data_IF_190627077676
#
_entry.id   IF_190627077676
#
_cell.length_a   1.000
_cell.length_b   1.000
_cell.length_c   1.000
_cell.angle_alpha   90.00
_cell.angle_beta   90.00
_cell.angle_gamma   90.00
#
_symmetry.space_group_name_H-M   'P 1'
#
loop_
_entity.id
_entity.type
_entity.pdbx_description
1 polymer ?
2 non-polymer ?
3 non-polymer ?
4 water ?
#
# COMPACT_ATOMS: atom_id res chain seq x y z
N UNK A 4 -13.89 18.73 18.36
CA UNK A 4 -12.57 18.12 18.49
C UNK A 4 -12.65 16.60 18.46
N UNK A 5 -11.51 15.95 18.19
CA UNK A 5 -11.54 14.53 17.93
C UNK A 5 -12.05 13.72 19.11
N UNK A 6 -11.71 14.05 20.34
CA UNK A 6 -12.16 13.24 21.49
C UNK A 6 -13.67 13.27 21.68
N UNK A 7 -14.29 14.44 21.52
CA UNK A 7 -15.72 14.55 21.71
C UNK A 7 -16.45 13.82 20.57
N UNK A 8 -15.95 14.01 19.36
CA UNK A 8 -16.54 13.41 18.17
C UNK A 8 -16.48 11.89 18.30
N UNK A 9 -15.36 11.39 18.81
CA UNK A 9 -15.18 9.95 18.94
C UNK A 9 -16.08 9.40 20.04
N UNK A 10 -16.23 10.08 21.18
CA UNK A 10 -17.15 9.63 22.20
C UNK A 10 -18.59 9.56 21.66
N UNK A 11 -19.01 10.55 20.88
CA UNK A 11 -20.35 10.54 20.29
C UNK A 11 -20.53 9.30 19.45
N UNK A 12 -19.52 8.93 18.66
CA UNK A 12 -19.61 7.69 17.86
C UNK A 12 -19.67 6.47 18.76
N UNK A 13 -18.86 6.45 19.81
CA UNK A 13 -18.86 5.32 20.75
C UNK A 13 -20.21 5.15 21.43
N UNK A 14 -20.91 6.26 21.61
CA UNK A 14 -22.19 6.18 22.31
C UNK A 14 -23.24 5.42 21.50
N UNK A 15 -23.01 5.26 20.20
CA UNK A 15 -23.90 4.47 19.33
C UNK A 15 -23.41 3.05 19.09
N UNK A 16 -22.23 2.70 19.61
CA UNK A 16 -21.63 1.42 19.22
C UNK A 16 -22.39 0.19 19.66
N UNK A 17 -22.95 0.20 20.87
CA UNK A 17 -23.70 -0.98 21.31
C UNK A 17 -25.00 -1.18 20.55
N UNK A 18 -25.66 -0.07 20.22
CA UNK A 18 -26.84 -0.08 19.40
C UNK A 18 -26.50 -0.69 18.02
N UNK A 19 -25.43 -0.22 17.39
CA UNK A 19 -25.06 -0.76 16.11
C UNK A 19 -24.66 -2.23 16.21
N UNK A 20 -24.01 -2.62 17.30
CA UNK A 20 -23.64 -4.04 17.49
C UNK A 20 -24.87 -4.92 17.58
N UNK A 21 -25.91 -4.44 18.26
CA UNK A 21 -27.18 -5.19 18.31
C UNK A 21 -27.79 -5.33 16.92
N UNK A 22 -27.90 -4.23 16.18
CA UNK A 22 -28.43 -4.26 14.84
C UNK A 22 -27.63 -5.21 13.94
N UNK A 23 -26.33 -5.24 14.15
CA UNK A 23 -25.41 -6.06 13.37
C UNK A 23 -25.65 -7.54 13.61
N UNK A 24 -26.39 -7.89 14.65
CA UNK A 24 -26.73 -9.29 14.88
C UNK A 24 -27.57 -9.85 13.75
N UNK A 25 -28.22 -8.98 12.96
CA UNK A 25 -28.96 -9.42 11.79
C UNK A 25 -28.08 -9.71 10.56
N UNK A 26 -26.79 -9.43 10.63
CA UNK A 26 -25.87 -9.50 9.50
C UNK A 26 -24.73 -10.47 9.76
N UNK A 27 -23.85 -10.61 8.76
CA UNK A 27 -22.64 -11.46 8.87
C UNK A 27 -21.86 -11.06 10.09
N UNK A 28 -21.23 -12.02 10.79
CA UNK A 28 -20.42 -11.68 11.97
C UNK A 28 -19.34 -10.62 11.77
N UNK A 29 -18.90 -10.36 10.55
CA UNK A 29 -17.94 -9.30 10.26
C UNK A 29 -18.35 -7.99 10.92
N UNK A 30 -19.64 -7.63 10.83
CA UNK A 30 -20.03 -6.30 11.22
C UNK A 30 -19.84 -6.07 12.71
N UNK A 31 -20.36 -6.98 13.52
CA UNK A 31 -20.17 -6.85 14.96
C UNK A 31 -18.71 -6.91 15.37
N UNK A 32 -17.93 -7.80 14.77
CA UNK A 32 -16.54 -7.88 15.20
C UNK A 32 -15.74 -6.65 14.80
N UNK A 33 -16.13 -5.97 13.70
CA UNK A 33 -15.49 -4.72 13.33
C UNK A 33 -15.86 -3.60 14.33
N UNK A 34 -17.12 -3.57 14.73
CA UNK A 34 -17.51 -2.64 15.77
C UNK A 34 -16.73 -2.89 17.07
N UNK A 35 -16.61 -4.15 17.49
CA UNK A 35 -15.96 -4.47 18.78
C UNK A 35 -14.48 -4.14 18.75
N UNK A 36 -13.81 -4.40 17.62
CA UNK A 36 -12.43 -4.01 17.45
C UNK A 36 -12.27 -2.50 17.64
N UNK A 37 -13.16 -1.75 17.02
CA UNK A 37 -13.02 -0.32 17.10
C UNK A 37 -13.51 0.29 18.40
N UNK A 38 -14.36 -0.41 19.14
CA UNK A 38 -14.65 0.00 20.50
C UNK A 38 -13.39 -0.05 21.29
N UNK A 39 -12.66 -1.14 21.18
CA UNK A 39 -11.41 -1.30 21.91
C UNK A 39 -10.40 -0.22 21.53
N UNK A 40 -10.21 -0.01 20.23
CA UNK A 40 -9.22 0.95 19.77
C UNK A 40 -9.62 2.37 20.16
N UNK A 41 -10.90 2.71 20.04
CA UNK A 41 -11.38 4.06 20.41
C UNK A 41 -11.20 4.31 21.89
N UNK A 42 -11.60 3.36 22.72
CA UNK A 42 -11.50 3.56 24.16
C UNK A 42 -10.07 3.69 24.60
N UNK A 43 -9.18 2.90 24.03
CA UNK A 43 -7.75 3.00 24.36
C UNK A 43 -7.17 4.31 23.88
N UNK A 44 -7.57 4.76 22.70
CA UNK A 44 -7.04 6.01 22.14
C UNK A 44 -7.48 7.19 22.99
N UNK A 45 -8.71 7.18 23.45
CA UNK A 45 -9.16 8.25 24.35
C UNK A 45 -8.34 8.26 25.65
N UNK A 46 -8.13 7.10 26.25
CA UNK A 46 -7.45 7.00 27.54
C UNK A 46 -5.99 7.47 27.44
N UNK A 47 -5.39 7.30 26.26
CA UNK A 47 -4.00 7.70 26.04
C UNK A 47 -3.86 9.09 25.40
N UNK A 48 -5.00 9.68 25.06
CA UNK A 48 -5.04 10.92 24.29
C UNK A 48 -4.22 10.83 23.02
N UNK A 49 -4.39 9.71 22.32
CA UNK A 49 -3.61 9.42 21.13
C UNK A 49 -4.42 9.89 19.93
N UNK A 50 -4.10 11.07 19.40
CA UNK A 50 -4.87 11.70 18.33
C UNK A 50 -4.84 10.88 17.05
N UNK A 51 -3.74 10.19 16.78
CA UNK A 51 -3.61 9.40 15.55
C UNK A 51 -4.60 8.23 15.64
N UNK A 52 -4.61 7.53 16.77
CA UNK A 52 -5.53 6.41 16.97
C UNK A 52 -6.96 6.91 17.07
N UNK A 53 -7.21 8.08 17.67
CA UNK A 53 -8.57 8.63 17.76
C UNK A 53 -9.08 8.86 16.36
N UNK A 54 -8.27 9.45 15.48
CA UNK A 54 -8.72 9.72 14.13
C UNK A 54 -9.03 8.43 13.38
N UNK A 55 -8.19 7.43 13.53
CA UNK A 55 -8.36 6.16 12.83
C UNK A 55 -9.65 5.49 13.30
N UNK A 56 -9.92 5.51 14.60
CA UNK A 56 -11.12 4.89 15.14
C UNK A 56 -12.36 5.64 14.70
N UNK A 57 -12.30 6.97 14.62
CA UNK A 57 -13.41 7.75 14.16
C UNK A 57 -13.75 7.35 12.73
N UNK A 58 -12.76 7.28 11.85
CA UNK A 58 -13.00 6.93 10.47
C UNK A 58 -13.56 5.50 10.37
N UNK A 59 -13.02 4.59 11.14
CA UNK A 59 -13.46 3.20 11.07
C UNK A 59 -14.89 3.05 11.55
N UNK A 60 -15.24 3.68 12.64
CA UNK A 60 -16.60 3.62 13.14
C UNK A 60 -17.59 4.28 12.17
N UNK A 61 -17.28 5.46 11.65
CA UNK A 61 -18.12 6.08 10.64
C UNK A 61 -18.32 5.14 9.46
N UNK A 62 -17.27 4.47 9.03
CA UNK A 62 -17.33 3.59 7.87
C UNK A 62 -18.27 2.40 8.16
N UNK A 63 -18.09 1.72 9.29
CA UNK A 63 -18.89 0.52 9.59
C UNK A 63 -20.36 0.89 9.85
N UNK A 64 -20.63 2.03 10.49
CA UNK A 64 -22.01 2.46 10.71
C UNK A 64 -22.68 2.73 9.37
N UNK A 65 -22.00 3.39 8.44
CA UNK A 65 -22.56 3.67 7.11
C UNK A 65 -22.83 2.37 6.38
N UNK A 66 -21.91 1.42 6.44
CA UNK A 66 -22.10 0.11 5.79
C UNK A 66 -23.33 -0.60 6.33
N UNK A 67 -23.50 -0.59 7.64
CA UNK A 67 -24.63 -1.25 8.27
C UNK A 67 -25.91 -0.54 7.89
N UNK A 68 -25.94 0.77 7.95
CA UNK A 68 -27.12 1.53 7.54
C UNK A 68 -27.50 1.21 6.09
N UNK A 69 -26.53 1.16 5.20
CA UNK A 69 -26.83 0.94 3.79
C UNK A 69 -27.34 -0.45 3.53
N UNK A 70 -26.85 -1.47 4.24
CA UNK A 70 -27.40 -2.81 4.03
C UNK A 70 -28.84 -2.86 4.55
N UNK A 71 -29.05 -2.32 5.75
CA UNK A 71 -30.34 -2.44 6.42
C UNK A 71 -31.41 -1.58 5.71
N UNK A 72 -31.02 -0.45 5.13
CA UNK A 72 -31.98 0.47 4.51
C UNK A 72 -32.31 0.16 3.04
N UNK A 73 -31.46 -0.59 2.35
CA UNK A 73 -31.55 -0.71 0.88
C UNK A 73 -31.94 -2.11 0.39
N UNK B 4 -3.77 6.53 -11.12
CA UNK B 4 -4.67 6.21 -10.04
C UNK B 4 -4.98 4.72 -10.03
N UNK B 5 -3.96 3.93 -10.31
CA UNK B 5 -4.12 2.48 -10.42
C UNK B 5 -4.59 1.84 -9.15
N UNK B 6 -4.12 2.29 -8.00
CA UNK B 6 -4.50 1.61 -6.76
C UNK B 6 -6.00 1.74 -6.52
N UNK B 7 -6.54 2.94 -6.70
CA UNK B 7 -7.97 3.15 -6.50
C UNK B 7 -8.75 2.35 -7.53
N UNK B 8 -8.31 2.34 -8.79
CA UNK B 8 -9.02 1.63 -9.83
C UNK B 8 -9.03 0.15 -9.49
N UNK B 9 -7.92 -0.36 -9.00
CA UNK B 9 -7.80 -1.77 -8.71
C UNK B 9 -8.65 -2.15 -7.50
N UNK B 10 -8.70 -1.32 -6.46
CA UNK B 10 -9.60 -1.57 -5.34
C UNK B 10 -11.06 -1.64 -5.81
N UNK B 11 -11.44 -0.75 -6.71
CA UNK B 11 -12.80 -0.77 -7.24
C UNK B 11 -13.07 -2.09 -7.96
N UNK B 12 -12.13 -2.52 -8.79
CA UNK B 12 -12.29 -3.80 -9.48
C UNK B 12 -12.36 -4.96 -8.52
N UNK B 13 -11.52 -4.96 -7.50
CA UNK B 13 -11.55 -6.01 -6.48
C UNK B 13 -12.87 -6.07 -5.73
N UNK B 14 -13.53 -4.93 -5.55
CA UNK B 14 -14.81 -4.92 -4.84
C UNK B 14 -15.88 -5.71 -5.60
N UNK B 15 -15.67 -5.98 -6.89
CA UNK B 15 -16.63 -6.75 -7.69
C UNK B 15 -16.19 -8.21 -7.88
N UNK B 16 -15.01 -8.60 -7.41
CA UNK B 16 -14.41 -9.88 -7.76
C UNK B 16 -15.16 -11.06 -7.26
N UNK B 17 -15.69 -10.97 -6.04
CA UNK B 17 -16.41 -12.11 -5.48
C UNK B 17 -17.75 -12.32 -6.16
N UNK B 18 -18.42 -11.23 -6.52
CA UNK B 18 -19.63 -11.28 -7.32
C UNK B 18 -19.35 -11.93 -8.69
N UNK B 19 -18.30 -11.48 -9.37
CA UNK B 19 -17.95 -12.09 -10.63
C UNK B 19 -17.56 -13.55 -10.54
N UNK B 20 -16.87 -13.93 -9.46
CA UNK B 20 -16.52 -15.32 -9.25
C UNK B 20 -17.75 -16.20 -9.07
N UNK B 21 -18.75 -15.70 -8.33
CA UNK B 21 -20.02 -16.45 -8.22
C UNK B 21 -20.70 -16.61 -9.57
N UNK B 22 -20.83 -15.52 -10.33
CA UNK B 22 -21.42 -15.62 -11.66
C UNK B 22 -20.63 -16.58 -12.54
N UNK B 23 -19.31 -16.55 -12.43
CA UNK B 23 -18.47 -17.40 -13.26
C UNK B 23 -18.69 -18.88 -13.00
N UNK B 24 -19.31 -19.20 -11.87
CA UNK B 24 -19.66 -20.58 -11.56
C UNK B 24 -20.59 -21.19 -12.59
N UNK B 25 -21.27 -20.34 -13.33
CA UNK B 25 -22.15 -20.79 -14.43
C UNK B 25 -21.40 -21.22 -15.68
N UNK B 26 -20.12 -20.93 -15.75
CA UNK B 26 -19.33 -21.11 -16.96
C UNK B 26 -18.22 -22.13 -16.76
N UNK B 27 -17.41 -22.34 -17.79
CA UNK B 27 -16.27 -23.24 -17.70
C UNK B 27 -15.40 -22.80 -16.54
N UNK B 28 -14.82 -23.75 -15.77
CA UNK B 28 -13.97 -23.37 -14.63
C UNK B 28 -12.83 -22.40 -14.90
N UNK B 29 -12.37 -22.26 -16.14
CA UNK B 29 -11.38 -21.27 -16.48
C UNK B 29 -11.74 -19.87 -15.94
N UNK B 30 -13.01 -19.48 -16.04
CA UNK B 30 -13.38 -18.12 -15.69
C UNK B 30 -13.18 -17.83 -14.21
N UNK B 31 -13.71 -18.69 -13.34
CA UNK B 31 -13.53 -18.47 -11.91
C UNK B 31 -12.07 -18.59 -11.52
N UNK B 32 -11.32 -19.52 -12.08
CA UNK B 32 -9.92 -19.61 -11.66
C UNK B 32 -9.07 -18.41 -12.12
N UNK B 33 -9.44 -17.77 -13.24
CA UNK B 33 -8.75 -16.57 -13.69
C UNK B 33 -9.04 -15.41 -12.73
N UNK B 34 -10.28 -15.30 -12.28
CA UNK B 34 -10.58 -14.29 -11.28
C UNK B 34 -9.84 -14.56 -10.00
N UNK B 35 -9.79 -15.81 -9.53
CA UNK B 35 -9.17 -16.11 -8.24
C UNK B 35 -7.69 -15.82 -8.27
N UNK B 36 -7.05 -16.12 -9.40
CA UNK B 36 -5.63 -15.79 -9.57
C UNK B 36 -5.39 -14.30 -9.47
N UNK B 37 -6.26 -13.53 -10.13
CA UNK B 37 -6.06 -12.09 -10.11
C UNK B 37 -6.51 -11.43 -8.84
N UNK B 38 -7.41 -12.04 -8.07
CA UNK B 38 -7.64 -11.58 -6.69
C UNK B 38 -6.37 -11.65 -5.91
N UNK B 39 -5.69 -12.79 -5.99
CA UNK B 39 -4.47 -12.98 -5.23
C UNK B 39 -3.43 -11.95 -5.65
N UNK B 40 -3.23 -11.82 -6.96
CA UNK B 40 -2.20 -10.92 -7.44
C UNK B 40 -2.52 -9.48 -7.09
N UNK B 41 -3.77 -9.09 -7.26
CA UNK B 41 -4.17 -7.70 -6.98
C UNK B 41 -4.01 -7.37 -5.51
N UNK B 42 -4.43 -8.27 -4.62
CA UNK B 42 -4.34 -8.00 -3.21
C UNK B 42 -2.89 -7.92 -2.78
N UNK B 43 -2.03 -8.78 -3.30
CA UNK B 43 -0.61 -8.73 -2.95
C UNK B 43 0.00 -7.45 -3.48
N UNK B 44 -0.37 -7.05 -4.67
CA UNK B 44 0.23 -5.85 -5.30
C UNK B 44 -0.15 -4.60 -4.54
N UNK B 45 -1.38 -4.51 -4.09
CA UNK B 45 -1.79 -3.37 -3.27
C UNK B 45 -1.03 -3.34 -1.95
N UNK B 46 -0.88 -4.48 -1.27
CA UNK B 46 -0.19 -4.51 0.03
C UNK B 46 1.27 -4.09 -0.15
N UNK B 47 1.87 -4.46 -1.27
CA UNK B 47 3.29 -4.22 -1.52
C UNK B 47 3.57 -2.92 -2.27
N UNK B 48 2.52 -2.20 -2.65
CA UNK B 48 2.64 -1.06 -3.55
C UNK B 48 3.46 -1.39 -4.80
N UNK B 49 3.15 -2.54 -5.39
CA UNK B 49 3.84 -3.01 -6.58
C UNK B 49 3.02 -2.57 -7.74
N UNK B 50 3.34 -1.39 -8.27
CA UNK B 50 2.55 -0.76 -9.32
C UNK B 50 2.61 -1.53 -10.63
N UNK B 51 3.71 -2.25 -10.87
CA UNK B 51 3.84 -3.04 -12.08
C UNK B 51 2.82 -4.16 -12.03
N UNK B 52 2.75 -4.87 -10.91
CA UNK B 52 1.76 -5.93 -10.77
C UNK B 52 0.35 -5.37 -10.68
N UNK B 53 0.16 -4.20 -10.10
CA UNK B 53 -1.18 -3.58 -10.09
C UNK B 53 -1.66 -3.38 -11.51
N UNK B 54 -0.79 -2.91 -12.41
CA UNK B 54 -1.20 -2.62 -13.77
C UNK B 54 -1.62 -3.93 -14.42
N UNK B 55 -0.88 -4.99 -14.21
CA UNK B 55 -1.17 -6.27 -14.87
C UNK B 55 -2.53 -6.77 -14.35
N UNK B 56 -2.75 -6.66 -13.05
CA UNK B 56 -3.99 -7.19 -12.44
C UNK B 56 -5.20 -6.39 -12.87
N UNK B 57 -5.03 -5.08 -12.98
CA UNK B 57 -6.11 -4.20 -13.38
C UNK B 57 -6.57 -4.60 -14.79
N UNK B 58 -5.63 -4.76 -15.71
CA UNK B 58 -5.97 -5.11 -17.10
C UNK B 58 -6.62 -6.50 -17.13
N UNK B 59 -6.11 -7.42 -16.32
CA UNK B 59 -6.61 -8.82 -16.35
C UNK B 59 -8.03 -8.86 -15.82
N UNK B 60 -8.32 -8.15 -14.74
CA UNK B 60 -9.66 -8.14 -14.19
C UNK B 60 -10.62 -7.45 -15.11
N UNK B 61 -10.24 -6.30 -15.66
CA UNK B 61 -11.13 -5.62 -16.61
C UNK B 61 -11.45 -6.55 -17.76
N UNK B 62 -10.47 -7.27 -18.29
CA UNK B 62 -10.68 -8.16 -19.41
C UNK B 62 -11.62 -9.30 -19.05
N UNK B 63 -11.36 -9.99 -17.95
CA UNK B 63 -12.18 -11.17 -17.61
C UNK B 63 -13.62 -10.74 -17.25
N UNK B 64 -13.81 -9.59 -16.63
CA UNK B 64 -15.16 -9.12 -16.33
C UNK B 64 -15.91 -8.84 -17.64
N UNK B 65 -15.25 -8.20 -18.61
CA UNK B 65 -15.88 -7.92 -19.89
C UNK B 65 -16.19 -9.21 -20.63
N UNK B 66 -15.29 -10.19 -20.61
CA UNK B 66 -15.56 -11.47 -21.25
C UNK B 66 -16.75 -12.18 -20.62
N UNK B 67 -16.80 -12.21 -19.32
CA UNK B 67 -17.92 -12.82 -18.61
C UNK B 67 -19.23 -12.10 -18.91
N UNK B 68 -19.25 -10.77 -18.91
CA UNK B 68 -20.46 -10.04 -19.23
C UNK B 68 -20.90 -10.42 -20.65
N UNK B 69 -19.96 -10.45 -21.59
CA UNK B 69 -20.33 -10.76 -22.99
C UNK B 69 -20.92 -12.15 -23.09
N UNK B 70 -20.37 -13.13 -22.39
CA UNK B 70 -20.89 -14.49 -22.44
C UNK B 70 -22.28 -14.57 -21.82
N UNK B 71 -22.42 -14.04 -20.63
CA UNK B 71 -23.67 -14.15 -19.90
C UNK B 71 -24.80 -13.33 -20.55
N UNK B 72 -24.44 -12.29 -21.30
CA UNK B 72 -25.40 -11.43 -22.00
C UNK B 72 -25.66 -11.84 -23.44
N UNK B 73 -25.08 -12.94 -23.90
CA UNK B 73 -25.13 -13.27 -25.34
C UNK B 73 -26.53 -13.65 -25.77
N UNK C 5 22.82 14.41 18.95
CA UNK C 5 22.23 13.51 17.97
C UNK C 5 20.87 13.03 18.47
N UNK C 6 20.77 12.86 19.77
CA UNK C 6 19.53 12.47 20.38
C UNK C 6 18.53 13.60 20.25
N UNK C 7 18.98 14.83 20.45
CA UNK C 7 18.07 15.97 20.36
C UNK C 7 17.54 16.21 18.95
N UNK C 8 18.34 15.96 17.91
CA UNK C 8 17.90 16.03 16.52
C UNK C 8 16.73 15.07 16.27
N UNK C 9 16.87 13.85 16.79
CA UNK C 9 15.84 12.86 16.67
C UNK C 9 14.61 13.24 17.49
N UNK C 10 14.78 13.71 18.71
CA UNK C 10 13.61 14.14 19.49
C UNK C 10 12.84 15.25 18.78
N UNK C 11 13.54 16.18 18.14
CA UNK C 11 12.89 17.27 17.39
C UNK C 11 12.02 16.69 16.28
N UNK C 12 12.55 15.72 15.56
CA UNK C 12 11.74 15.08 14.52
C UNK C 12 10.55 14.34 15.12
N UNK C 13 10.76 13.67 16.25
CA UNK C 13 9.70 12.91 16.90
C UNK C 13 8.59 13.84 17.35
N UNK C 14 8.93 15.08 17.67
CA UNK C 14 7.93 16.03 18.13
C UNK C 14 6.91 16.35 17.04
N UNK C 15 7.27 16.08 15.77
CA UNK C 15 6.39 16.33 14.63
C UNK C 15 5.70 15.05 14.14
N UNK C 16 6.03 13.90 14.69
CA UNK C 16 5.60 12.62 14.11
C UNK C 16 4.10 12.47 14.08
N UNK C 17 3.46 12.84 15.18
CA UNK C 17 2.00 12.64 15.29
C UNK C 17 1.28 13.58 14.32
N UNK C 18 1.76 14.80 14.16
CA UNK C 18 1.21 15.72 13.18
C UNK C 18 1.32 15.16 11.77
N UNK C 19 2.49 14.66 11.40
CA UNK C 19 2.66 14.07 10.10
C UNK C 19 1.81 12.81 9.90
N UNK C 20 1.67 12.00 10.92
CA UNK C 20 0.79 10.82 10.84
C UNK C 20 -0.66 11.21 10.64
N UNK C 21 -1.12 12.27 11.30
CA UNK C 21 -2.46 12.77 11.06
C UNK C 21 -2.61 13.23 9.63
N UNK C 22 -1.67 14.03 9.12
CA UNK C 22 -1.74 14.52 7.74
C UNK C 22 -1.72 13.39 6.75
N UNK C 23 -1.04 12.31 7.09
CA UNK C 23 -0.91 11.15 6.21
C UNK C 23 -2.17 10.30 6.19
N UNK C 24 -3.15 10.61 7.03
CA UNK C 24 -4.39 9.83 7.06
C UNK C 24 -5.13 9.79 5.74
N UNK C 25 -4.92 10.80 4.89
CA UNK C 25 -5.56 10.88 3.57
C UNK C 25 -4.84 10.01 2.55
N UNK C 26 -3.59 9.70 2.84
CA UNK C 26 -2.71 9.11 1.85
C UNK C 26 -2.68 7.59 1.95
N UNK C 27 -2.01 6.94 1.00
CA UNK C 27 -1.84 5.49 1.07
C UNK C 27 -1.31 5.08 2.42
N UNK C 28 -1.78 3.98 2.98
CA UNK C 28 -1.37 3.59 4.33
C UNK C 28 0.15 3.46 4.55
N UNK C 29 0.93 3.33 3.48
CA UNK C 29 2.37 3.30 3.59
C UNK C 29 2.92 4.45 4.44
N UNK C 30 2.39 5.65 4.23
CA UNK C 30 2.96 6.84 4.87
C UNK C 30 2.82 6.79 6.40
N UNK C 31 1.61 6.64 6.90
CA UNK C 31 1.39 6.55 8.33
C UNK C 31 2.10 5.34 8.90
N UNK C 32 2.07 4.21 8.21
CA UNK C 32 2.73 3.00 8.70
C UNK C 32 4.23 3.25 8.90
N UNK C 33 4.86 3.92 7.96
CA UNK C 33 6.29 4.18 8.01
C UNK C 33 6.61 5.14 9.14
N UNK C 34 5.81 6.18 9.32
CA UNK C 34 6.02 7.09 10.43
C UNK C 34 5.92 6.32 11.75
N UNK C 35 4.88 5.51 11.93
CA UNK C 35 4.66 4.90 13.23
C UNK C 35 5.75 3.86 13.49
N UNK C 36 6.22 3.17 12.47
CA UNK C 36 7.30 2.20 12.67
C UNK C 36 8.54 2.93 13.15
N UNK C 37 8.82 4.06 12.53
CA UNK C 37 10.02 4.80 12.91
C UNK C 37 9.87 5.49 14.26
N UNK C 38 8.65 5.86 14.66
CA UNK C 38 8.44 6.37 16.01
C UNK C 38 8.81 5.33 17.01
N UNK C 39 8.34 4.10 16.77
CA UNK C 39 8.58 2.99 17.68
C UNK C 39 10.08 2.72 17.77
N UNK C 40 10.72 2.64 16.61
CA UNK C 40 12.15 2.38 16.54
C UNK C 40 12.92 3.49 17.24
N UNK C 41 12.54 4.73 17.01
CA UNK C 41 13.28 5.87 17.55
C UNK C 41 13.18 5.90 19.06
N UNK C 42 12.01 5.64 19.61
CA UNK C 42 11.82 5.71 21.04
C UNK C 42 12.60 4.61 21.73
N UNK C 43 12.61 3.43 21.12
CA UNK C 43 13.34 2.30 21.66
C UNK C 43 14.84 2.61 21.64
N UNK C 44 15.32 3.16 20.53
CA UNK C 44 16.74 3.47 20.37
C UNK C 44 17.19 4.51 21.36
N UNK C 45 16.38 5.53 21.61
CA UNK C 45 16.70 6.57 22.55
C UNK C 45 16.86 5.95 23.95
N UNK C 46 15.97 5.04 24.31
CA UNK C 46 16.02 4.45 25.64
C UNK C 46 17.28 3.61 25.78
N UNK C 47 17.66 2.96 24.71
CA UNK C 47 18.76 1.99 24.68
C UNK C 47 20.12 2.60 24.34
N UNK C 48 20.19 3.92 24.10
CA UNK C 48 21.38 4.58 23.61
C UNK C 48 21.93 3.89 22.36
N UNK C 49 21.03 3.43 21.49
CA UNK C 49 21.41 2.75 20.24
C UNK C 49 21.51 3.82 19.16
N UNK C 50 22.66 4.45 19.02
CA UNK C 50 22.81 5.63 18.18
C UNK C 50 22.76 5.30 16.72
N UNK C 51 23.12 4.09 16.35
CA UNK C 51 23.06 3.72 14.96
C UNK C 51 21.58 3.65 14.57
N UNK C 52 20.74 3.03 15.40
CA UNK C 52 19.32 2.96 15.14
C UNK C 52 18.67 4.32 15.21
N UNK C 53 19.13 5.19 16.09
CA UNK C 53 18.67 6.58 16.17
C UNK C 53 18.86 7.26 14.83
N UNK C 54 20.06 7.13 14.28
CA UNK C 54 20.39 7.81 13.03
C UNK C 54 19.56 7.23 11.89
N UNK C 55 19.32 5.93 11.88
CA UNK C 55 18.49 5.33 10.85
C UNK C 55 17.09 5.95 10.91
N UNK C 56 16.53 6.04 12.11
CA UNK C 56 15.17 6.59 12.26
C UNK C 56 15.14 8.06 11.87
N UNK C 57 16.19 8.83 12.20
CA UNK C 57 16.29 10.24 11.87
C UNK C 57 16.21 10.40 10.35
N UNK C 58 17.02 9.63 9.64
CA UNK C 58 17.06 9.70 8.17
C UNK C 58 15.70 9.33 7.60
N UNK C 59 15.09 8.27 8.10
CA UNK C 59 13.82 7.81 7.57
C UNK C 59 12.73 8.85 7.82
N UNK C 60 12.69 9.44 8.99
CA UNK C 60 11.68 10.44 9.29
C UNK C 60 11.87 11.69 8.47
N UNK C 61 13.11 12.17 8.32
CA UNK C 61 13.36 13.32 7.48
C UNK C 61 12.86 13.07 6.07
N UNK C 62 13.15 11.88 5.53
CA UNK C 62 12.76 11.54 4.17
C UNK C 62 11.24 11.54 4.02
N UNK C 63 10.55 10.89 4.94
CA UNK C 63 9.10 10.71 4.84
C UNK C 63 8.39 12.05 5.05
N UNK C 64 8.90 12.89 5.95
CA UNK C 64 8.29 14.19 6.13
C UNK C 64 8.40 15.02 4.84
N UNK C 65 9.54 14.96 4.18
CA UNK C 65 9.74 15.71 2.94
C UNK C 65 8.80 15.16 1.87
N UNK C 66 8.71 13.83 1.75
CA UNK C 66 7.82 13.23 0.78
C UNK C 66 6.37 13.64 1.03
N UNK C 67 5.93 13.61 2.27
CA UNK C 67 4.56 13.99 2.59
C UNK C 67 4.32 15.49 2.34
N UNK C 68 5.26 16.35 2.71
CA UNK C 68 5.13 17.78 2.37
C UNK C 68 4.92 17.92 0.86
N UNK C 69 5.74 17.25 0.07
CA UNK C 69 5.64 17.39 -1.39
C UNK C 69 4.32 16.89 -1.94
N UNK C 70 3.83 15.75 -1.45
CA UNK C 70 2.56 15.21 -1.91
C UNK C 70 1.42 16.14 -1.57
N UNK C 71 1.38 16.65 -0.36
CA UNK C 71 0.30 17.50 0.07
C UNK C 71 0.36 18.89 -0.57
N UNK C 72 1.52 19.37 -0.68
CA UNK C 72 1.71 20.72 -1.21
C UNK C 72 1.61 20.90 -2.73
N UNK C 73 2.03 19.87 -3.46
CA UNK C 73 1.99 19.91 -4.92
C UNK C 73 2.64 21.19 -5.45
N UNK D 5 30.36 1.86 -7.92
CA UNK D 5 29.71 0.95 -8.87
C UNK D 5 28.36 0.50 -8.32
N UNK D 6 28.33 0.27 -7.02
CA UNK D 6 27.11 -0.14 -6.36
C UNK D 6 26.11 1.00 -6.46
N UNK D 7 26.57 2.23 -6.26
CA UNK D 7 25.63 3.37 -6.29
C UNK D 7 25.07 3.62 -7.68
N UNK D 8 25.86 3.39 -8.73
CA UNK D 8 25.39 3.56 -10.09
C UNK D 8 24.27 2.58 -10.37
N UNK D 9 24.45 1.35 -9.91
CA UNK D 9 23.43 0.32 -10.11
C UNK D 9 22.19 0.65 -9.28
N UNK D 10 22.32 1.10 -8.05
CA UNK D 10 21.16 1.48 -7.27
C UNK D 10 20.37 2.59 -7.94
N UNK D 11 21.06 3.54 -8.55
CA UNK D 11 20.43 4.65 -9.26
C UNK D 11 19.61 4.10 -10.44
N UNK D 12 20.16 3.17 -11.21
CA UNK D 12 19.38 2.51 -12.27
C UNK D 12 18.18 1.75 -11.72
N UNK D 13 18.36 1.02 -10.61
CA UNK D 13 17.25 0.26 -10.03
C UNK D 13 16.13 1.18 -9.58
N UNK D 14 16.46 2.39 -9.17
CA UNK D 14 15.43 3.31 -8.70
C UNK D 14 14.50 3.77 -9.82
N UNK D 15 14.90 3.55 -11.08
CA UNK D 15 14.06 3.85 -12.25
C UNK D 15 13.43 2.61 -12.86
N UNK D 16 13.70 1.42 -12.35
CA UNK D 16 13.28 0.20 -13.04
C UNK D 16 11.76 0.05 -13.11
N UNK D 17 11.07 0.36 -12.02
CA UNK D 17 9.63 0.17 -12.02
C UNK D 17 8.97 1.15 -12.98
N UNK D 18 9.47 2.38 -13.03
CA UNK D 18 9.00 3.38 -13.97
C UNK D 18 9.16 2.91 -15.41
N UNK D 19 10.33 2.38 -15.76
CA UNK D 19 10.54 1.86 -17.10
C UNK D 19 9.67 0.64 -17.39
N UNK D 20 9.44 -0.20 -16.38
CA UNK D 20 8.62 -1.39 -16.57
C UNK D 20 7.17 -1.00 -16.85
N UNK D 21 6.69 0.04 -16.19
CA UNK D 21 5.38 0.58 -16.47
C UNK D 21 5.28 1.16 -17.86
N UNK D 22 6.26 1.95 -18.27
CA UNK D 22 6.26 2.54 -19.60
C UNK D 22 6.34 1.47 -20.68
N UNK D 23 6.97 0.37 -20.36
CA UNK D 23 7.14 -0.73 -21.34
C UNK D 23 5.88 -1.54 -21.50
N UNK D 24 4.83 -1.20 -20.75
CA UNK D 24 3.58 -1.95 -20.82
C UNK D 24 2.93 -2.12 -22.19
N UNK D 25 3.08 -1.17 -23.12
CA UNK D 25 2.42 -1.34 -24.41
C UNK D 25 3.36 -1.93 -25.46
N UNK D 26 4.60 -2.20 -25.05
CA UNK D 26 5.59 -2.77 -25.95
C UNK D 26 5.59 -4.29 -25.88
N UNK D 27 6.35 -4.93 -26.77
CA UNK D 27 6.61 -6.37 -26.71
C UNK D 27 6.89 -6.70 -25.24
N UNK D 28 6.22 -7.70 -24.65
CA UNK D 28 6.50 -8.12 -23.28
C UNK D 28 7.99 -8.34 -22.98
N UNK D 29 8.81 -8.59 -23.99
CA UNK D 29 10.25 -8.67 -23.83
C UNK D 29 10.85 -7.52 -23.02
N UNK D 30 10.36 -6.31 -23.22
CA UNK D 30 11.01 -5.15 -22.59
C UNK D 30 10.79 -5.19 -21.07
N UNK D 31 9.56 -5.32 -20.61
CA UNK D 31 9.30 -5.45 -19.19
C UNK D 31 9.97 -6.66 -18.61
N UNK D 32 9.95 -7.80 -19.29
CA UNK D 32 10.55 -9.01 -18.75
C UNK D 32 12.06 -8.84 -18.56
N UNK D 33 12.73 -8.18 -19.52
CA UNK D 33 14.17 -7.95 -19.45
C UNK D 33 14.48 -7.04 -18.25
N UNK D 34 13.67 -6.02 -18.02
CA UNK D 34 13.86 -5.16 -16.86
C UNK D 34 13.71 -5.96 -15.58
N UNK D 35 12.65 -6.73 -15.45
CA UNK D 35 12.38 -7.50 -14.22
C UNK D 35 13.47 -8.50 -13.93
N UNK D 36 13.94 -9.19 -14.97
CA UNK D 36 15.01 -10.17 -14.80
C UNK D 36 16.27 -9.49 -14.29
N UNK D 37 16.61 -8.34 -14.85
CA UNK D 37 17.81 -7.65 -14.39
C UNK D 37 17.64 -6.99 -13.02
N UNK D 38 16.43 -6.60 -12.64
CA UNK D 38 16.17 -6.11 -11.27
C UNK D 38 16.48 -7.24 -10.32
N UNK D 39 16.02 -8.43 -10.63
CA UNK D 39 16.23 -9.58 -9.72
C UNK D 39 17.72 -9.88 -9.61
N UNK D 40 18.43 -9.95 -10.74
CA UNK D 40 19.85 -10.23 -10.75
C UNK D 40 20.61 -9.15 -10.00
N UNK D 41 20.23 -7.90 -10.19
CA UNK D 41 20.97 -6.78 -9.62
C UNK D 41 20.83 -6.77 -8.12
N UNK D 42 19.62 -6.99 -7.63
CA UNK D 42 19.41 -7.00 -6.18
C UNK D 42 20.14 -8.15 -5.53
N UNK D 43 20.17 -9.29 -6.18
CA UNK D 43 20.91 -10.45 -5.63
C UNK D 43 22.40 -10.14 -5.57
N UNK D 44 22.92 -9.59 -6.64
CA UNK D 44 24.34 -9.26 -6.75
C UNK D 44 24.78 -8.19 -5.74
N UNK D 45 23.95 -7.19 -5.51
CA UNK D 45 24.20 -6.17 -4.52
C UNK D 45 24.34 -6.81 -3.14
N UNK D 46 23.47 -7.76 -2.83
CA UNK D 46 23.48 -8.36 -1.50
C UNK D 46 24.74 -9.21 -1.33
N UNK D 47 25.18 -9.82 -2.42
CA UNK D 47 26.29 -10.77 -2.40
C UNK D 47 27.64 -10.12 -2.64
N UNK D 48 27.66 -8.81 -2.88
CA UNK D 48 28.87 -8.12 -3.32
C UNK D 48 29.49 -8.71 -4.57
N UNK D 49 28.65 -9.17 -5.49
CA UNK D 49 29.10 -9.82 -6.71
C UNK D 49 29.20 -8.75 -7.78
N UNK D 50 30.33 -8.05 -7.83
CA UNK D 50 30.47 -6.87 -8.67
C UNK D 50 30.49 -7.18 -10.14
N UNK D 51 30.91 -8.37 -10.55
CA UNK D 51 30.88 -8.73 -11.97
C UNK D 51 29.42 -8.82 -12.40
N UNK D 52 28.58 -9.49 -11.59
CA UNK D 52 27.15 -9.60 -11.91
C UNK D 52 26.48 -8.25 -11.80
N UNK D 53 26.90 -7.40 -10.89
CA UNK D 53 26.37 -6.04 -10.80
C UNK D 53 26.62 -5.30 -12.11
N UNK D 54 27.82 -5.45 -12.66
CA UNK D 54 28.18 -4.69 -13.85
C UNK D 54 27.38 -5.19 -15.03
N UNK D 55 27.16 -6.49 -15.10
CA UNK D 55 26.33 -7.11 -16.14
C UNK D 55 24.92 -6.54 -16.11
N UNK D 56 24.35 -6.43 -14.93
CA UNK D 56 22.97 -5.91 -14.80
C UNK D 56 22.93 -4.43 -15.12
N UNK D 57 23.96 -3.69 -14.72
CA UNK D 57 24.06 -2.27 -14.99
C UNK D 57 24.03 -2.02 -16.50
N UNK D 58 24.86 -2.74 -17.24
CA UNK D 58 24.91 -2.58 -18.69
C UNK D 58 23.58 -2.98 -19.31
N UNK D 59 22.98 -4.06 -18.88
CA UNK D 59 21.71 -4.51 -19.46
C UNK D 59 20.61 -3.46 -19.21
N UNK D 60 20.54 -2.91 -18.01
CA UNK D 60 19.55 -1.90 -17.70
C UNK D 60 19.79 -0.64 -18.48
N UNK D 61 21.05 -0.18 -18.57
CA UNK D 61 21.35 1.02 -19.35
C UNK D 61 20.89 0.84 -20.78
N UNK D 62 21.18 -0.32 -21.37
CA UNK D 62 20.79 -0.56 -22.75
C UNK D 62 19.29 -0.57 -22.93
N UNK D 63 18.56 -1.26 -22.08
CA UNK D 63 17.12 -1.39 -22.27
C UNK D 63 16.43 -0.07 -21.99
N UNK D 64 16.92 0.73 -21.03
CA UNK D 64 16.33 2.05 -20.80
C UNK D 64 16.51 2.95 -22.03
N UNK D 65 17.69 2.87 -22.65
CA UNK D 65 17.97 3.72 -23.80
C UNK D 65 17.03 3.32 -24.92
N UNK D 66 16.86 2.04 -25.14
CA UNK D 66 15.94 1.53 -26.17
C UNK D 66 14.50 1.92 -25.90
N UNK D 67 14.05 1.80 -24.66
CA UNK D 67 12.69 2.15 -24.35
C UNK D 67 12.45 3.66 -24.53
N UNK D 68 13.39 4.49 -24.12
CA UNK D 68 13.28 5.94 -24.38
C UNK D 68 13.14 6.16 -25.88
N UNK D 69 14.02 5.56 -26.66
CA UNK D 69 14.02 5.75 -28.12
C UNK D 69 12.70 5.33 -28.72
N UNK D 70 12.21 4.16 -28.39
CA UNK D 70 10.98 3.64 -28.94
C UNK D 70 9.78 4.50 -28.57
N UNK D 71 9.67 4.88 -27.29
CA UNK D 71 8.55 5.68 -26.83
C UNK D 71 8.59 7.12 -27.37
N UNK D 72 9.77 7.67 -27.54
CA UNK D 72 9.94 9.07 -27.93
C UNK D 72 9.60 9.30 -29.40
N UNK D 73 9.77 8.28 -30.23
CA UNK D 73 9.53 8.40 -31.70
C UNK D 73 8.24 7.72 -32.09
#
# INVERSE_FOLDING_TARGET
>A
GSTGSAEELRTLLNKSNVYALAAGSLNPYYKRTIMMNEYRAKAALKKNDFVSMADAKVALEKIYKEIDEIINR
>B
GSTGSAEELRTLLNKSNVYALAAGSLNPYYKRTIMMNEYRAKAALKKNDFVSMADAKVALEKIYKEIDEIINR
>C
GSTGSAEELRTLLNKSNVYALAAGSLNPYYKRTIMMNEYRAKAALKKNDFVSMADAKVALEKIYKEIDEIINR
>D
GSTGSAEELRTLLNKSNVYALAAGSLNPYYKRTIMMNEYRAKAALKKNDFVSMADAKVALEKIYKEIDEIINR
#
